data_IF_680834517195
#
_entry.id   IF_680834517195
#
_cell.length_a   1.000
_cell.length_b   1.000
_cell.length_c   1.000
_cell.angle_alpha   90.00
_cell.angle_beta   90.00
_cell.angle_gamma   90.00
#
_symmetry.space_group_name_H-M   'P 1'
#
loop_
_entity.id
_entity.type
_entity.pdbx_description
1 polymer ?
#
# COMPACT_ATOMS: atom_id res chain seq x y z
N UNK A 1 17.18 -8.78 12.03
CA UNK A 1 17.74 -7.84 11.82
C UNK A 1 18.74 -7.35 11.69
N UNK A 2 19.60 -6.58 10.47
CA UNK A 2 20.53 -6.07 10.64
C UNK A 2 20.63 -4.84 10.76
N UNK A 3 21.53 -3.74 11.26
CA UNK A 3 21.37 -2.91 11.40
C UNK A 3 22.58 -1.71 10.71
N UNK A 4 22.52 -1.20 9.72
CA UNK A 4 23.86 -0.73 9.14
C UNK A 4 24.52 0.63 9.52
N UNK A 5 25.22 1.28 9.60
CA UNK A 5 25.38 2.79 9.44
C UNK A 5 24.96 3.78 8.25
N UNK A 6 25.62 3.36 6.96
CA UNK A 6 25.38 3.89 5.90
C UNK A 6 24.45 2.73 4.87
N UNK A 7 23.59 3.15 3.63
CA UNK A 7 22.78 2.23 2.48
C UNK A 7 24.15 1.28 1.89
N UNK A 8 25.02 2.15 1.73
CA UNK A 8 26.09 1.12 1.18
C UNK A 8 26.77 0.57 1.21
N UNK A 9 26.77 0.41 2.75
CA UNK A 9 27.20 -0.91 3.81
C UNK A 9 25.77 -2.22 3.70
N UNK A 10 24.43 -1.69 3.40
CA UNK A 10 23.36 -2.21 3.27
C UNK A 10 23.29 -2.93 2.02
N UNK A 11 23.52 -2.00 0.84
CA UNK A 11 23.21 -2.77 -0.13
C UNK A 11 25.13 -3.65 -0.83
N UNK A 12 26.04 -3.11 -0.13
CA UNK A 12 27.01 -4.45 -0.39
C UNK A 12 26.43 -5.90 0.12
N UNK A 13 25.82 -5.71 1.45
CA UNK A 13 25.78 -7.25 2.07
C UNK A 13 24.63 -7.33 1.17
N UNK A 14 23.81 -6.63 0.60
CA UNK A 14 22.22 -7.06 -0.43
C UNK A 14 22.67 -7.90 -1.12
N UNK A 15 23.61 -7.00 -2.19
CA UNK A 15 24.40 -7.93 -3.28
C UNK A 15 24.66 -9.23 -3.14
N UNK A 16 25.07 -10.02 -2.16
CA UNK A 16 25.72 -11.32 -1.62
C UNK A 16 24.73 -12.44 -2.07
N UNK A 17 23.09 -11.75 -1.64
CA UNK A 17 22.17 -12.95 -1.81
C UNK A 17 22.38 -13.87 -0.50
N UNK A 18 23.06 -14.34 -0.36
CA UNK A 18 24.09 -15.96 0.61
C UNK A 18 24.81 -15.07 1.28
N UNK A 19 24.83 -15.39 2.26
CA UNK A 19 26.15 -15.70 3.24
C UNK A 19 26.26 -16.64 3.76
N UNK A 20 27.73 -17.03 4.83
CA UNK A 20 27.61 -18.23 5.92
C UNK A 20 27.71 -17.31 7.21
N UNK A 21 27.15 -18.18 8.03
CA UNK A 21 27.34 -17.64 9.10
C UNK A 21 27.72 -18.12 10.26
N UNK A 22 28.77 -18.82 10.59
CA UNK A 22 29.15 -19.52 11.47
C UNK A 22 29.04 -20.77 10.94
N UNK A 23 29.40 -21.35 9.90
CA UNK A 23 29.49 -22.38 9.25
C UNK A 23 27.91 -22.91 8.57
N UNK A 24 27.31 -21.68 8.61
CA UNK A 24 25.42 -21.98 8.06
C UNK A 24 25.09 -20.88 7.09
N UNK A 25 24.57 -21.59 5.83
CA UNK A 25 24.43 -20.64 4.81
C UNK A 25 23.05 -19.78 4.75
N UNK A 26 23.12 -18.75 4.88
CA UNK A 26 22.13 -17.46 5.00
C UNK A 26 21.62 -17.09 4.06
N UNK A 27 20.14 -16.84 3.60
CA UNK A 27 20.03 -15.88 2.46
C UNK A 27 19.77 -14.55 3.41
N UNK A 28 20.44 -13.66 1.96
CA UNK A 28 20.27 -12.08 2.64
C UNK A 28 19.15 -11.34 1.73
N UNK A 29 18.09 -10.77 2.85
CA UNK A 29 16.97 -10.71 1.97
C UNK A 29 16.84 -9.22 2.06
N UNK A 30 16.95 -8.10 0.93
CA UNK A 30 16.65 -7.06 0.95
C UNK A 30 15.53 -6.52 1.49
N UNK A 31 15.37 -6.13 2.55
CA UNK A 31 13.63 -5.41 3.09
C UNK A 31 13.14 -4.51 2.03
N UNK A 32 14.05 -3.52 1.21
CA UNK A 32 13.87 -2.43 0.43
C UNK A 32 13.30 -3.04 -1.11
N UNK A 33 13.57 -4.27 -1.31
CA UNK A 33 13.63 -4.63 -2.44
C UNK A 33 12.36 -5.75 -2.37
N UNK A 34 11.65 -6.12 -1.28
CA UNK A 34 10.65 -6.88 -1.54
C UNK A 34 9.27 -6.15 -1.94
N UNK A 35 8.77 -7.02 -2.46
CA UNK A 35 7.39 -7.00 -3.22
C UNK A 35 6.67 -6.40 -1.90
N UNK A 36 5.99 -5.55 -2.66
CA UNK A 36 5.24 -5.18 -1.45
C UNK A 36 3.42 -4.69 -2.45
N UNK A 37 2.19 -5.61 -1.78
CA UNK A 37 0.67 -5.56 -2.15
C UNK A 37 0.60 -4.16 -1.61
N UNK A 38 0.26 -3.18 -3.20
CA UNK A 38 -0.96 -2.00 -2.90
C UNK A 38 -2.00 -2.60 -3.54
N UNK A 39 -3.30 -2.82 -2.66
CA UNK A 39 -4.41 -2.83 -3.28
C UNK A 39 -5.41 -1.30 -2.91
N UNK A 40 -5.93 -1.35 -4.74
CA UNK A 40 -6.82 -0.18 -5.00
C UNK A 40 -8.05 -0.65 -4.95
N UNK A 41 -9.07 -0.05 -4.57
CA UNK A 41 -10.52 -0.29 -4.11
C UNK A 41 -10.96 0.64 -4.84
N UNK A 42 -12.39 0.29 -5.16
CA UNK A 42 -13.54 0.74 -5.75
C UNK A 42 -12.74 1.14 -6.92
N UNK A 43 -12.39 0.65 -7.76
CA UNK A 43 -11.70 0.98 -9.35
C UNK A 43 -12.90 0.14 -9.96
N UNK A 44 -13.51 1.01 -10.90
CA UNK A 44 -14.48 0.40 -11.80
C UNK A 44 -13.60 -0.43 -12.92
N UNK A 45 -14.40 -1.59 -13.03
CA UNK A 45 -14.20 -2.90 -13.16
C UNK A 45 -13.26 -2.39 -15.19
N UNK A 46 -13.81 -1.48 -15.79
CA UNK A 46 -13.43 -1.04 -17.24
C UNK A 46 -12.35 -0.77 -17.56
N UNK A 47 -12.13 0.39 -16.13
CA UNK A 47 -10.42 0.46 -16.21
C UNK A 47 -9.43 -0.09 -16.71
N UNK A 48 -8.60 0.47 -17.84
CA UNK A 48 -7.66 -0.74 -18.17
C UNK A 48 -6.46 -0.44 -16.93
N UNK A 49 -5.70 -1.62 -16.86
CA UNK A 49 -4.93 -1.48 -16.05
C UNK A 49 -3.44 -0.93 -16.47
N UNK A 50 -3.38 -0.68 -17.64
CA UNK A 50 -2.04 0.46 -17.90
C UNK A 50 -2.18 1.98 -17.15
N UNK A 51 -3.57 2.09 -17.41
CA UNK A 51 -3.89 3.54 -16.36
C UNK A 51 -3.23 3.69 -15.29
N UNK A 52 -3.68 2.63 -14.23
CA UNK A 52 -2.71 2.39 -13.09
C UNK A 52 -1.49 2.37 -12.82
N UNK A 53 -0.98 1.81 -13.95
CA UNK A 53 0.25 1.13 -13.80
C UNK A 53 1.43 2.57 -14.18
N UNK A 54 1.13 3.38 -15.34
CA UNK A 54 1.71 4.47 -15.24
C UNK A 54 1.95 5.36 -14.12
N UNK A 55 0.88 5.70 -13.81
CA UNK A 55 0.78 6.46 -11.83
C UNK A 55 1.50 5.48 -10.99
N UNK A 56 1.57 4.26 -10.81
CA UNK A 56 2.32 3.09 -9.93
C UNK A 56 3.90 3.13 -9.77
N UNK A 57 4.52 3.46 -10.94
CA UNK A 57 5.61 3.46 -11.38
C UNK A 57 6.26 4.04 -11.00
N UNK A 58 5.43 5.65 -10.92
CA UNK A 58 6.62 6.54 -9.79
C UNK A 58 6.83 6.11 -8.36
N UNK A 59 6.32 5.04 -8.19
CA UNK A 59 6.90 4.24 -6.60
C UNK A 59 7.60 2.70 -6.59
N UNK A 60 7.72 2.33 -7.95
CA UNK A 60 8.86 1.71 -7.75
C UNK A 60 8.50 0.49 -9.11
N UNK A 61 9.24 -0.69 -9.24
CA UNK A 61 8.60 -1.21 -10.49
C UNK A 61 7.48 -2.36 -10.00
N UNK A 62 5.95 -2.26 -11.07
CA UNK A 62 4.72 -3.06 -10.47
C UNK A 62 5.59 -4.49 -11.58
N UNK A 63 5.00 -5.44 -10.74
CA UNK A 63 5.56 -7.09 -10.67
C UNK A 63 4.64 -7.88 -11.83
N UNK A 64 3.46 -7.80 -11.10
CA UNK A 64 2.16 -8.75 -11.19
C UNK A 64 1.35 -7.40 -10.81
N UNK A 65 -0.36 -7.78 -11.36
CA UNK A 65 -1.61 -6.96 -11.53
C UNK A 65 -2.26 -8.38 -10.88
N UNK A 66 -3.67 -8.45 -9.99
CA UNK A 66 -4.45 -9.76 -9.36
C UNK A 66 -5.56 -8.96 -9.54
N UNK A 67 -6.52 -9.18 -10.29
CA UNK A 67 -7.91 -8.71 -9.94
C UNK A 67 -8.47 -9.48 -9.22
N UNK A 68 -9.36 -8.72 -7.94
CA UNK A 68 -10.50 -9.79 -6.77
C UNK A 68 -11.68 -10.18 -7.94
N UNK A 69 -11.44 -11.20 -7.78
CA UNK A 69 -12.96 -12.38 -8.13
C UNK A 69 -14.02 -12.56 -7.24
N UNK A 70 -15.34 -12.85 -7.12
CA UNK A 70 -16.11 -13.09 -6.69
C UNK A 70 -16.11 -14.57 -6.15
N UNK A 71 -15.80 -14.91 -4.94
CA UNK A 71 -15.57 -15.97 -4.58
C UNK A 71 -16.92 -17.15 -4.06
N UNK A 72 -17.94 -16.59 -4.48
CA UNK A 72 -19.14 -17.20 -4.60
C UNK A 72 -19.10 -18.20 -5.43
N UNK A 73 -20.00 -19.24 -5.55
CA UNK A 73 -19.84 -20.68 -6.26
C UNK A 73 -20.95 -19.84 -7.68
N UNK A 74 -20.87 -20.13 -8.69
CA UNK A 74 -21.38 -19.46 -10.27
C UNK A 74 -21.37 -18.18 -10.31
N UNK A 75 -20.46 -17.24 -9.16
CA UNK A 75 -19.95 -16.01 -9.72
C UNK A 75 -18.23 -15.48 -10.20
N UNK A 76 -17.31 -16.40 -9.72
CA UNK A 76 -16.09 -16.58 -10.11
C UNK A 76 -15.87 -15.80 -11.10
N UNK A 77 -16.51 -15.61 -12.54
CA UNK A 77 -16.33 -15.45 -13.60
C UNK A 77 -16.56 -13.32 -13.38
N UNK A 78 -17.28 -13.10 -12.56
CA UNK A 78 -17.28 -11.67 -12.17
C UNK A 78 -16.25 -10.85 -11.81
N UNK A 79 -15.65 -9.70 -12.21
CA UNK A 79 -14.62 -8.84 -11.81
C UNK A 79 -14.89 -7.98 -10.39
N UNK A 80 -14.20 -8.00 -9.39
CA UNK A 80 -14.87 -7.24 -7.97
C UNK A 80 -13.73 -5.90 -8.89
N UNK A 81 -14.38 -4.98 -7.84
CA UNK A 81 -13.78 -3.16 -8.25
C UNK A 81 -12.49 -3.12 -6.89
N UNK A 82 -12.03 -4.00 -6.78
CA UNK A 82 -10.62 -4.16 -6.52
C UNK A 82 -8.99 -4.68 -7.30
N UNK A 83 -7.91 -4.16 -7.31
CA UNK A 83 -7.13 -4.68 -7.62
C UNK A 83 -5.51 -4.55 -6.80
N UNK A 84 -5.09 -5.95 -6.66
CA UNK A 84 -3.80 -5.64 -5.87
C UNK A 84 -2.69 -5.50 -7.11
N UNK A 85 -1.88 -4.84 -7.18
CA UNK A 85 -0.82 -4.18 -7.89
C UNK A 85 0.37 -5.11 -6.56
N UNK A 86 1.24 -5.00 -7.42
CA UNK A 86 2.56 -6.30 -6.61
C UNK A 86 3.85 -5.29 -6.99
N UNK A 87 4.52 -4.67 -6.01
CA UNK A 87 5.24 -3.52 -6.54
C UNK A 87 6.59 -3.70 -5.40
N UNK A 88 7.64 -3.78 -6.05
CA UNK A 88 9.39 -3.48 -5.79
C UNK A 88 9.50 -1.85 -5.64
N UNK A 89 9.36 -1.51 -4.21
CA UNK A 89 9.67 -0.04 -4.19
C UNK A 89 10.92 0.57 -5.07
N UNK A 90 10.86 1.41 -4.94
CA UNK A 90 11.93 2.79 -5.88
C UNK A 90 12.96 2.57 -4.75
N UNK A 91 12.78 3.18 -3.50
CA UNK A 91 13.38 3.82 -2.12
C UNK A 91 12.55 3.00 -0.74
N UNK A 92 13.34 3.01 0.12
CA UNK A 92 12.57 2.76 0.95
C UNK A 92 11.22 3.13 1.56
N UNK A 93 10.86 4.73 1.54
CA UNK A 93 10.14 5.79 1.76
C UNK A 93 8.88 6.37 0.20
N UNK A 94 9.35 5.31 -0.80
CA UNK A 94 8.57 5.33 -2.04
C UNK A 94 6.96 5.32 -1.73
N UNK A 95 6.51 4.01 -1.37
CA UNK A 95 5.72 3.86 -0.97
C UNK A 95 4.65 4.49 0.16
N UNK A 96 5.46 5.19 0.93
CA UNK A 96 4.92 6.30 1.97
C UNK A 96 4.24 7.28 1.72
N UNK A 97 5.06 7.86 0.84
CA UNK A 97 4.44 8.79 -0.63
C UNK A 97 3.33 8.66 -1.61
N UNK A 98 3.07 7.38 -1.51
CA UNK A 98 2.00 7.18 -2.04
C UNK A 98 0.70 7.80 -1.92
N UNK A 99 -0.22 7.63 -2.51
CA UNK A 99 -1.24 8.63 -1.54
C UNK A 99 -2.36 7.40 -1.11
N UNK A 100 -2.80 7.90 -0.20
CA UNK A 100 -4.09 7.09 0.24
C UNK A 100 -5.58 7.30 -0.41
N UNK A 101 -5.81 8.14 -1.38
CA UNK A 101 -6.65 8.22 -1.99
C UNK A 101 -6.14 9.10 -3.32
N UNK A 102 -6.74 8.90 -4.21
CA UNK A 102 -6.43 8.90 -5.80
C UNK A 102 -8.20 9.53 -6.40
N UNK A 103 -8.04 9.88 -7.97
CA UNK A 103 -9.07 9.62 -8.72
C UNK A 103 -9.14 9.24 -9.70
N UNK A 104 -9.64 8.48 -10.19
CA UNK A 104 -9.56 7.83 -11.41
C UNK A 104 -10.68 7.95 -13.02
N UNK A 105 -10.41 8.63 -13.41
CA UNK A 105 -11.29 9.30 -14.40
C UNK A 105 -12.23 9.64 -13.69
N UNK A 106 -12.47 10.69 -13.33
CA UNK A 106 -13.26 11.49 -12.33
C UNK A 106 -14.16 9.95 -11.19
N UNK A 107 -13.48 8.77 -10.82
CA UNK A 107 -13.78 8.28 -9.79
C UNK A 107 -12.96 8.33 -9.03
N UNK A 108 -13.14 8.35 -7.17
CA UNK A 108 -12.44 8.31 -6.24
C UNK A 108 -12.09 6.71 -5.82
N UNK A 109 -10.73 6.70 -5.63
CA UNK A 109 -10.36 5.33 -4.99
C UNK A 109 -9.72 5.49 -3.67
N UNK A 110 -9.63 4.20 -3.36
CA UNK A 110 -8.87 3.86 -2.33
C UNK A 110 -7.79 3.06 -2.51
N UNK A 111 -6.62 3.54 -1.85
CA UNK A 111 -5.24 2.86 -2.18
C UNK A 111 -4.65 2.39 -0.53
N UNK A 112 -4.76 1.29 -0.54
CA UNK A 112 -3.80 0.06 0.77
C UNK A 112 -2.92 -0.10 0.29
N UNK A 113 -1.90 -0.02 1.10
CA UNK A 113 -0.73 -0.70 0.95
C UNK A 113 -0.05 -1.62 2.02
N UNK A 114 0.22 -2.50 2.21
CA UNK A 114 0.69 -3.86 3.16
C UNK A 114 1.91 -2.95 4.10
N UNK A 115 1.20 -3.12 5.29
CA UNK A 115 2.31 -2.29 6.17
C UNK A 115 2.14 -0.97 6.47
N UNK A 116 1.51 -0.16 5.47
CA UNK A 116 1.24 1.11 5.99
C UNK A 116 0.29 1.86 6.64
N UNK A 117 0.54 2.65 7.81
CA UNK A 117 -1.04 2.93 8.62
C UNK A 117 -2.11 3.39 7.68
N UNK A 118 -3.40 2.55 8.22
CA UNK A 118 -4.54 3.18 7.55
C UNK A 118 -4.81 4.64 7.79
N UNK A 119 -5.52 4.92 6.34
CA UNK A 119 -6.02 6.01 6.26
C UNK A 119 -7.73 6.12 7.01
N UNK A 120 -7.71 6.78 8.20
CA UNK A 120 -9.55 6.86 8.53
C UNK A 120 -9.90 7.63 7.70
N UNK A 121 -11.20 6.83 6.99
CA UNK A 121 -12.39 7.52 6.59
C UNK A 121 -13.32 8.01 6.95
N UNK A 122 -13.15 7.89 8.51
CA UNK A 122 -13.90 9.15 9.20
C UNK A 122 -13.68 10.62 9.25
N UNK A 123 -12.41 10.79 10.11
CA UNK A 123 -11.57 11.84 10.34
C UNK A 123 -10.72 11.98 9.32
N UNK A 124 -10.07 11.22 8.66
CA UNK A 124 -8.69 11.57 7.58
C UNK A 124 -7.14 11.63 8.13
N UNK A 125 -7.05 11.72 9.87
CA UNK A 125 -5.67 11.09 9.95
C UNK A 125 -5.72 9.21 9.91
N UNK A 126 -4.05 9.05 9.45
CA UNK A 126 -3.85 7.96 9.35
C UNK A 126 -3.40 6.76 10.94
N UNK A 127 -3.47 5.75 11.06
CA UNK A 127 -2.82 4.99 12.12
C UNK A 127 -4.50 4.28 12.85
N UNK A 128 -5.29 4.59 12.06
CA UNK A 128 -6.37 4.03 12.51
C UNK A 128 -7.42 3.15 11.38
N UNK A 129 -8.48 2.60 12.09
CA UNK A 129 -9.76 2.36 10.61
C UNK A 129 -11.08 3.29 11.34
N UNK A 130 -11.69 3.02 10.22
CA UNK A 130 -12.95 3.94 10.41
C UNK A 130 -14.08 3.60 11.51
N UNK A 131 -13.96 2.19 11.65
CA UNK A 131 -14.88 1.53 12.55
C UNK A 131 -14.02 1.28 13.92
N UNK A 132 -12.51 1.40 14.36
CA UNK A 132 -11.89 1.79 15.69
C UNK A 132 -11.96 3.63 16.11
N UNK A 133 -12.47 4.05 14.96
CA UNK A 133 -12.76 5.86 15.16
C UNK A 133 -13.50 6.39 16.43
N UNK A 134 -12.60 7.34 17.28
CA UNK A 134 -13.35 8.02 18.40
C UNK A 134 -13.27 9.38 18.13
N UNK A 135 -12.83 10.06 17.13
CA UNK A 135 -13.07 11.17 17.03
C UNK A 135 -14.81 11.65 17.05
N UNK A 136 -14.80 12.63 17.99
CA UNK A 136 -16.01 13.03 17.64
C UNK A 136 -16.41 14.07 16.92
N UNK A 137 -17.62 14.10 16.84
CA UNK A 137 -18.41 15.06 15.55
C UNK A 137 -19.16 16.14 16.20
N UNK A 138 -18.35 17.39 15.65
CA UNK A 138 -18.60 18.74 15.98
C UNK A 138 -20.22 19.25 15.33
N UNK A 139 -21.19 19.49 15.99
CA UNK A 139 -22.44 19.71 15.27
C UNK A 139 -22.57 21.05 14.51
N UNK A 140 -21.41 21.89 15.10
CA UNK A 140 -21.11 23.63 14.38
C UNK A 140 -20.42 23.25 13.36
N UNK A 141 -19.46 22.80 13.44
CA UNK A 141 -18.67 22.31 12.09
C UNK A 141 -19.26 21.35 11.17
N UNK A 142 -19.67 20.58 11.60
CA UNK A 142 -20.22 19.61 10.69
C UNK A 142 -19.35 19.03 10.75
N UNK A 143 -18.22 18.24 10.92
CA UNK A 143 -17.01 17.79 10.91
C UNK A 143 -16.32 16.96 11.84
N UNK A 144 -15.70 15.87 11.30
CA UNK A 144 -14.91 15.51 13.02
C UNK A 144 -13.65 15.98 13.04
N UNK A 145 -13.29 16.37 14.45
CA UNK A 145 -12.01 16.77 14.80
C UNK A 145 -12.09 17.15 16.49
N UNK A 146 -13.40 17.89 16.77
CA UNK A 146 -13.04 18.43 17.97
C UNK A 146 -14.93 18.00 18.77
N UNK A 147 -14.66 18.40 20.10
CA UNK A 147 -15.86 18.17 20.63
C UNK A 147 -16.61 19.66 20.42
N UNK A 148 -17.76 20.25 20.67
CA UNK A 148 -17.85 21.61 20.85
C UNK A 148 -17.44 22.86 21.79
N UNK A 149 -16.70 22.20 22.64
CA UNK A 149 -16.00 22.67 23.82
C UNK A 149 -14.75 23.46 23.79
N UNK A 150 -14.00 23.31 22.57
CA UNK A 150 -12.74 23.70 22.37
C UNK A 150 -12.79 23.74 20.89
#
# INVERSE_FOLDING_TARGET
MVTFRSENEMEALAARTEIMVKGRRCLVINPNQREVAAKVHWLPPRVPDELILRQLERFGRVQRVVRDGWRKSGLAHMTGTSRVYHIIPSSPTSLENMPHQATVQGCPVLIEVAGRPALCLRCYPTGHYRRSCKTPWCRSCRSFGHDHTN
#
